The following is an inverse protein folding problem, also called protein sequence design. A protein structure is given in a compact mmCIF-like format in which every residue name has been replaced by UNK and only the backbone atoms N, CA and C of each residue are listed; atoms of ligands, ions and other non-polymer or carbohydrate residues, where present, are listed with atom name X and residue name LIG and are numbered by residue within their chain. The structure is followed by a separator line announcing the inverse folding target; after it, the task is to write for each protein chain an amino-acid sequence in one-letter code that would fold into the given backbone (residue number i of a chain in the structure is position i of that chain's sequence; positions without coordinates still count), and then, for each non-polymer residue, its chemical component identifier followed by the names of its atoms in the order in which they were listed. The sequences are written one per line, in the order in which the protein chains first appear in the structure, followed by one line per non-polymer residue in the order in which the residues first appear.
data_IF_081422458907
#
_entry.id   IF_081422458907
#
_cell.length_a   1.000
_cell.length_b   1.000
_cell.length_c   1.000
_cell.angle_alpha   90.00
_cell.angle_beta   90.00
_cell.angle_gamma   90.00
#
_symmetry.space_group_name_H-M   'P 1'
#
loop_
_entity.id
_entity.type
_entity.pdbx_description
1 polymer ?
#
# COMPACT_ATOMS: atom_id res chain seq x y z
N UNK A 1 6.55 24.96 -4.05
CA UNK A 1 5.67 23.12 -3.03
C UNK A 1 6.23 22.22 -3.64
N UNK A 2 6.84 21.94 -3.55
CA UNK A 2 7.52 20.75 -4.92
C UNK A 2 6.82 19.41 -4.22
N UNK A 3 5.78 19.22 -5.42
CA UNK A 3 5.20 18.15 -5.44
C UNK A 3 5.69 17.00 -6.54
N UNK A 4 6.20 15.73 -5.40
CA UNK A 4 7.73 15.13 -5.53
C UNK A 4 6.75 13.87 -6.41
N UNK A 5 7.41 13.88 -7.65
CA UNK A 5 6.68 12.80 -8.54
C UNK A 5 7.47 11.39 -8.45
N UNK A 6 7.03 11.02 -7.64
CA UNK A 6 7.19 9.45 -7.67
C UNK A 6 6.89 8.52 -8.95
N UNK A 7 7.85 8.38 -9.65
CA UNK A 7 7.64 8.05 -11.16
C UNK A 7 7.80 6.24 -10.84
N UNK A 8 6.47 5.42 -11.21
CA UNK A 8 6.17 4.27 -10.86
C UNK A 8 6.66 3.13 -11.88
N UNK A 9 7.94 3.54 -12.20
CA UNK A 9 9.05 3.01 -12.98
C UNK A 9 10.45 1.50 -12.51
N UNK A 10 10.80 1.95 -10.88
CA UNK A 10 11.83 1.61 -10.85
C UNK A 10 12.23 1.29 -9.05
N UNK A 11 11.87 -0.25 -8.95
CA UNK A 11 12.07 -1.02 -8.15
C UNK A 11 12.51 -0.47 -6.36
N UNK A 12 12.23 0.71 -6.35
CA UNK A 12 12.37 1.07 -4.90
C UNK A 12 11.27 2.28 -4.43
N UNK A 13 10.07 1.59 -3.79
CA UNK A 13 8.97 2.20 -3.55
C UNK A 13 9.02 2.26 -1.60
N UNK A 14 8.50 3.40 -1.27
CA UNK A 14 8.86 3.21 0.48
C UNK A 14 8.35 1.74 0.97
N UNK A 15 9.23 1.20 1.91
CA UNK A 15 9.43 0.15 2.19
C UNK A 15 8.85 0.16 3.88
N UNK A 16 8.09 -1.07 4.52
CA UNK A 16 7.66 -1.54 5.74
C UNK A 16 8.64 -0.41 7.22
N UNK A 17 10.15 -0.57 6.96
CA UNK A 17 10.61 -0.28 7.68
C UNK A 17 10.91 1.60 7.56
N UNK A 18 10.63 1.75 6.56
CA UNK A 18 10.51 4.01 6.46
C UNK A 18 8.87 4.21 7.13
N UNK A 19 7.96 3.29 7.45
CA UNK A 19 6.95 3.76 8.36
C UNK A 19 7.26 3.68 10.02
N UNK A 20 7.25 4.62 10.11
CA UNK A 20 7.54 5.30 12.00
C UNK A 20 5.58 4.58 13.05
N UNK A 21 4.44 4.93 12.14
CA UNK A 21 3.33 4.80 12.63
C UNK A 21 3.13 3.07 12.82
N UNK A 22 2.60 2.54 14.02
CA UNK A 22 2.16 1.63 14.23
C UNK A 22 1.17 0.92 14.15
N UNK A 23 -0.02 1.73 13.25
CA UNK A 23 -0.88 1.17 12.37
C UNK A 23 -0.97 1.85 10.33
N UNK A 24 -0.71 1.01 9.78
CA UNK A 24 -0.58 1.31 8.46
C UNK A 24 -1.98 1.29 7.94
N UNK A 25 -2.73 2.13 7.73
CA UNK A 25 -4.31 1.96 7.19
C UNK A 25 -3.86 2.04 5.61
N UNK A 26 -4.99 1.38 5.01
CA UNK A 26 -4.90 0.88 3.43
C UNK A 26 -6.21 0.97 3.16
N UNK A 27 -6.57 2.02 2.11
CA UNK A 27 -7.92 2.89 2.28
C UNK A 27 -8.12 2.47 0.34
N UNK A 28 -9.18 2.24 -0.18
CA UNK A 28 -9.28 2.22 -1.70
C UNK A 28 -10.21 3.14 -1.78
N UNK A 29 -10.31 3.87 -2.54
CA UNK A 29 -11.21 5.30 -2.94
C UNK A 29 -11.74 4.84 -3.80
N UNK A 30 -11.93 3.53 -4.70
CA UNK A 30 -13.05 2.87 -5.21
C UNK A 30 -13.45 2.26 -4.83
N UNK A 31 -13.37 1.68 -3.86
CA UNK A 31 -14.28 0.72 -3.35
C UNK A 31 -15.11 1.28 -1.92
N UNK A 32 -14.24 2.70 -1.45
CA UNK A 32 -14.68 3.02 -0.57
C UNK A 32 -14.30 2.52 0.96
N UNK A 33 -13.47 1.65 0.78
CA UNK A 33 -12.93 0.79 2.15
C UNK A 33 -11.46 1.21 2.64
N UNK A 34 -11.51 0.71 3.89
CA UNK A 34 -10.00 1.33 4.74
C UNK A 34 -10.10 0.07 6.03
N UNK A 35 -9.01 -0.37 5.81
CA UNK A 35 -8.84 -1.65 6.69
C UNK A 35 -7.25 -1.18 7.15
N UNK A 36 -7.24 -1.34 8.85
CA UNK A 36 -6.01 -0.92 9.25
C UNK A 36 -5.14 -2.12 9.59
N UNK A 37 -3.80 -2.45 9.87
CA UNK A 37 -2.99 -3.19 9.53
C UNK A 37 -1.93 -2.88 10.87
N UNK A 38 -1.47 -3.36 11.79
CA UNK A 38 -0.33 -3.50 12.41
C UNK A 38 0.97 -3.57 11.64
N UNK A 39 1.36 -2.49 11.81
CA UNK A 39 3.01 -2.66 11.26
C UNK A 39 3.90 -3.76 11.75
N UNK A 40 3.94 -4.23 13.24
CA UNK A 40 4.52 -5.18 13.54
C UNK A 40 4.04 -6.65 13.24
N UNK A 41 2.82 -6.58 12.74
CA UNK A 41 1.95 -8.12 12.66
C UNK A 41 2.54 -8.16 10.66
N UNK A 42 2.42 -7.08 9.54
CA UNK A 42 3.11 -7.10 8.42
C UNK A 42 4.72 -7.04 8.91
N UNK A 43 5.35 -6.94 8.94
CA UNK A 43 7.21 -6.74 9.64
C UNK A 43 7.00 -8.22 9.68
N UNK A 44 6.40 -8.66 10.48
CA UNK A 44 6.08 -10.26 11.02
C UNK A 44 6.26 -11.96 9.84
N UNK A 45 4.82 -11.55 9.11
CA UNK A 45 5.13 -11.63 7.98
C UNK A 45 5.71 -11.61 6.48
N UNK A 46 6.41 -10.30 5.88
CA UNK A 46 6.12 -9.87 5.05
C UNK A 46 8.09 -9.12 5.21
N UNK A 47 8.16 -8.95 6.12
CA UNK A 47 9.68 -8.41 6.67
C UNK A 47 9.67 -7.17 6.47
N UNK A 48 10.49 -6.54 6.96
CA UNK A 48 10.54 -4.95 7.50
C UNK A 48 10.92 -4.04 6.01
N UNK A 49 11.95 -5.24 4.90
CA UNK A 49 12.19 -4.69 3.91
C UNK A 49 11.10 -4.38 2.98
N UNK A 50 10.06 -5.46 2.59
CA UNK A 50 8.99 -5.53 2.04
C UNK A 50 8.30 -4.17 1.60
N UNK A 51 8.10 -3.82 -0.11
CA UNK A 51 7.99 -2.68 -0.62
C UNK A 51 6.41 -2.49 -0.45
N UNK A 52 5.81 -1.46 0.14
CA UNK A 52 4.37 -1.15 0.30
C UNK A 52 3.58 -1.40 -1.30
N UNK A 53 4.34 -1.28 -2.65
CA UNK A 53 3.51 -1.80 -3.73
C UNK A 53 3.28 -3.19 -4.11
N UNK A 54 4.22 -3.61 -3.16
CA UNK A 54 3.83 -5.19 -3.17
C UNK A 54 2.70 -5.74 -2.20
N UNK A 55 2.80 -5.05 -0.89
CA UNK A 55 1.83 -5.17 -0.05
C UNK A 55 0.96 -4.86 -0.28
N UNK A 56 0.57 -3.77 -0.91
CA UNK A 56 -0.69 -3.31 -2.01
C UNK A 56 -1.57 -4.38 -2.34
N UNK A 57 -0.57 -5.00 -2.88
CA UNK A 57 -1.59 -6.58 -4.12
C UNK A 57 -2.10 -7.40 -3.11
N UNK A 58 -1.20 -7.43 -1.68
CA UNK A 58 -1.70 -8.62 -1.00
C UNK A 58 -2.46 -8.33 0.11
N UNK A 59 -2.76 -6.92 0.11
CA UNK A 59 -3.33 -6.31 1.59
C UNK A 59 -4.85 -6.02 0.91
N UNK A 60 -4.72 -5.54 -0.32
CA UNK A 60 -5.84 -5.15 -1.22
C UNK A 60 -7.34 -6.02 -1.22
N UNK A 61 -7.68 -6.39 0.16
CA UNK A 61 -8.83 -6.99 0.58
C UNK A 61 -9.79 -7.66 -0.10
N UNK A 62 -9.05 -8.84 -1.13
CA UNK A 62 -9.93 -9.41 -2.18
C UNK A 62 -10.57 -8.25 -2.84
N UNK A 63 -10.28 -7.58 -3.69
CA UNK A 63 -10.46 -6.43 -4.19
C UNK A 63 -10.49 -7.25 -5.55
N UNK A 64 -11.38 -7.25 -6.17
CA UNK A 64 -11.99 -8.42 -7.02
C UNK A 64 -11.54 -7.15 -8.60
N UNK A 65 -11.68 -5.82 -8.96
CA UNK A 65 -10.76 -4.87 -9.68
C UNK A 65 -9.45 -5.22 -9.20
N UNK A 66 -8.66 -5.73 -8.92
CA UNK A 66 -7.19 -5.57 -8.78
C UNK A 66 -6.71 -6.81 -9.37
N UNK A 67 -7.74 -7.82 -9.88
CA UNK A 67 -7.65 -8.91 -10.58
C UNK A 67 -8.22 -9.22 -11.81
N UNK A 68 -8.85 -7.81 -11.99
CA UNK A 68 -10.42 -7.49 -13.09
C UNK A 68 -9.79 -7.51 -14.19
N UNK A 69 -10.42 -8.14 -15.47
CA UNK A 69 -10.07 -8.57 -17.00
C UNK A 69 -9.57 -7.32 -17.06
N UNK A 70 -10.36 -5.85 -16.93
CA UNK A 70 -9.59 -4.38 -17.11
C UNK A 70 -8.14 -4.38 -16.50
N UNK A 71 -7.20 -5.09 -15.57
CA UNK A 71 -6.41 -4.84 -15.36
C UNK A 71 -6.43 -4.16 -13.79
N UNK A 72 -5.30 -3.60 -13.26
CA UNK A 72 -5.49 -2.73 -11.40
C UNK A 72 -6.23 -1.70 -11.88
N UNK A 73 -7.85 -1.47 -11.60
CA UNK A 73 -8.45 -0.49 -11.62
C UNK A 73 -8.45 -0.27 -9.98
N UNK A 74 -8.05 -1.12 -8.64
CA UNK A 74 -7.80 -1.03 -7.73
C UNK A 74 -7.14 0.49 -7.42
N UNK A 75 -7.82 1.63 -6.97
CA UNK A 75 -7.18 2.65 -6.54
C UNK A 75 -6.96 2.93 -4.82
N UNK A 76 -6.29 1.45 -4.65
CA UNK A 76 -5.58 1.35 -2.87
C UNK A 76 -4.81 1.79 -3.07
N UNK A 77 -4.39 3.01 -1.76
CA UNK A 77 -3.36 3.40 -1.22
C UNK A 77 -3.19 3.31 0.14
N UNK A 78 -2.05 3.91 0.50
CA UNK A 78 -1.52 3.92 2.26
C UNK A 78 -2.23 5.03 3.26
N UNK A 79 -3.62 5.46 3.29
CA UNK A 79 -3.77 6.51 3.80
C UNK A 79 -3.03 7.45 4.78
N UNK A 80 -2.08 6.54 5.79
CA UNK A 80 -1.03 7.37 6.74
C UNK A 80 0.13 7.27 6.03
N UNK A 81 0.61 7.33 4.44
CA UNK A 81 1.56 7.80 3.87
C UNK A 81 1.19 9.03 3.17
N UNK A 82 1.01 9.79 3.97
CA UNK A 82 0.91 11.15 3.87
C UNK A 82 2.74 12.11 3.96
N UNK A 83 3.26 12.92 2.57
CA UNK A 83 4.92 13.60 2.71
C UNK A 83 5.29 14.52 4.08
#
# INVERSE_FOLDING_TARGET
MARRHHNLAGGDGPRLKDFRDAVIVLECRFCHRSDGFERKSLVAQFGADACLAKLRRRLAMGCERMVGSEGDRCQTRFANLEP
#
